data_IF_724034103790
#
_entry.id   IF_724034103790
#
_cell.length_a   1.000
_cell.length_b   1.000
_cell.length_c   1.000
_cell.angle_alpha   90.00
_cell.angle_beta   90.00
_cell.angle_gamma   90.00
#
_symmetry.space_group_name_H-M   'P 1'
#
loop_
_entity.id
_entity.type
_entity.pdbx_description
1 polymer ?
#
# COMPACT_ATOMS: atom_id res chain seq x y z
N UNK A 1 -12.38 7.24 4.41
CA UNK A 1 -10.88 7.35 3.42
C UNK A 1 -11.02 7.75 2.10
N UNK A 2 -11.65 6.87 0.96
CA UNK A 2 -11.38 6.88 -0.50
C UNK A 2 -11.09 8.28 -0.89
N UNK A 3 -11.99 9.49 -0.37
CA UNK A 3 -12.30 10.70 -1.07
C UNK A 3 -11.15 11.61 -0.42
N UNK A 4 -10.85 11.05 0.95
CA UNK A 4 -9.86 11.66 1.56
C UNK A 4 -8.18 11.67 0.44
N UNK A 5 -8.11 10.11 -0.14
CA UNK A 5 -7.17 9.96 -0.51
C UNK A 5 -7.43 10.79 -2.11
N UNK A 6 -8.25 11.20 -2.49
CA UNK A 6 -8.65 11.81 -3.95
C UNK A 6 -8.35 13.33 -4.10
N UNK A 7 -8.96 13.64 -2.66
CA UNK A 7 -8.31 15.20 -2.20
C UNK A 7 -7.12 15.48 -2.12
N UNK A 8 -6.17 14.24 -1.09
CA UNK A 8 -5.02 14.63 -1.49
C UNK A 8 -4.06 14.38 -2.54
N UNK A 9 -4.23 13.70 -3.05
CA UNK A 9 -3.99 13.50 -4.55
C UNK A 9 -4.30 14.49 -5.31
N UNK A 10 -5.44 15.42 -5.45
CA UNK A 10 -5.84 16.15 -6.09
C UNK A 10 -5.32 17.66 -5.52
N UNK A 11 -4.62 17.82 -4.34
CA UNK A 11 -3.82 18.86 -3.69
C UNK A 11 -2.41 18.67 -4.32
N UNK A 12 -1.35 17.41 -3.77
CA UNK A 12 -0.35 17.63 -4.11
C UNK A 12 0.60 16.90 -5.50
N UNK A 13 -0.46 16.18 -6.26
CA UNK A 13 -0.39 15.11 -6.96
C UNK A 13 0.38 14.15 -6.55
N UNK A 14 0.61 13.44 -7.73
CA UNK A 14 1.96 11.85 -7.58
C UNK A 14 3.40 12.68 -7.06
N UNK A 15 4.07 11.42 -6.78
CA UNK A 15 5.96 11.99 -6.52
C UNK A 15 6.63 12.52 -7.19
N UNK A 16 7.37 13.79 -6.95
CA UNK A 16 8.21 14.32 -7.60
C UNK A 16 9.42 14.37 -6.46
N UNK A 17 10.55 14.13 -7.24
CA UNK A 17 11.73 14.30 -6.82
C UNK A 17 12.68 15.35 -7.48
N UNK A 18 13.70 15.81 -7.00
CA UNK A 18 14.36 16.46 -7.50
C UNK A 18 16.13 15.70 -8.42
N UNK A 19 17.02 16.19 -8.62
CA UNK A 19 18.24 15.86 -9.38
C UNK A 19 18.49 14.63 -8.36
N UNK A 20 18.45 14.63 -6.98
CA UNK A 20 19.20 14.00 -5.89
C UNK A 20 18.06 12.67 -5.46
N UNK A 21 16.84 12.85 -5.96
CA UNK A 21 16.07 11.59 -5.76
C UNK A 21 15.29 12.25 -4.73
N UNK A 22 15.77 13.52 -4.30
CA UNK A 22 14.70 14.06 -2.70
C UNK A 22 13.83 14.16 -2.90
N UNK A 23 12.51 13.29 -2.30
CA UNK A 23 11.25 14.08 -2.47
C UNK A 23 10.75 14.93 -2.47
N UNK A 24 10.53 16.31 -2.80
CA UNK A 24 9.69 17.71 -2.38
C UNK A 24 8.28 17.67 -2.30
N UNK A 25 7.05 16.69 -3.62
CA UNK A 25 6.15 16.90 -2.91
C UNK A 25 5.46 15.96 -3.60
N UNK A 26 4.39 15.33 -3.25
CA UNK A 26 3.24 14.44 -3.75
C UNK A 26 2.94 13.36 -2.63
N UNK A 27 2.03 12.32 -3.01
CA UNK A 27 1.74 11.35 -2.41
C UNK A 27 2.30 10.09 -2.21
N UNK A 28 2.60 9.55 -0.86
CA UNK A 28 3.43 8.22 -0.77
C UNK A 28 2.03 7.40 0.43
N UNK A 29 1.54 6.31 -0.28
CA UNK A 29 0.66 5.55 0.07
C UNK A 29 1.48 4.45 0.96
N UNK A 30 1.25 4.29 2.22
CA UNK A 30 1.82 3.41 3.30
C UNK A 30 0.85 2.06 3.45
N UNK A 31 0.49 1.28 2.69
CA UNK A 31 -0.70 0.20 2.71
C UNK A 31 0.05 -0.90 3.70
N UNK A 32 -0.22 -1.08 5.19
CA UNK A 32 -0.31 -2.02 5.92
C UNK A 32 -0.79 -3.26 5.67
N UNK A 33 -0.23 -4.46 5.53
CA UNK A 33 -1.00 -5.85 4.97
C UNK A 33 -1.37 -6.60 6.20
N UNK A 34 -2.53 -6.54 6.46
CA UNK A 34 -2.56 -7.34 7.55
C UNK A 34 -3.04 -8.94 7.35
N UNK A 35 -2.63 -10.10 8.03
CA UNK A 35 -2.78 -11.51 8.29
C UNK A 35 -3.98 -11.69 7.37
N UNK A 36 -4.48 -12.67 6.43
CA UNK A 36 -5.44 -12.96 5.74
C UNK A 36 -6.63 -11.83 5.05
N UNK A 37 -5.88 -10.38 5.04
CA UNK A 37 -6.19 -9.64 4.80
C UNK A 37 -5.97 -9.64 2.95
N UNK A 38 -5.48 -10.35 2.29
CA UNK A 38 -4.98 -10.38 1.01
C UNK A 38 -5.98 -9.87 -0.11
N UNK A 39 -6.97 -10.02 -0.23
CA UNK A 39 -8.38 -9.58 -0.86
C UNK A 39 -8.87 -8.13 -0.69
N UNK A 40 -8.75 -7.87 0.49
CA UNK A 40 -8.71 -6.21 0.99
C UNK A 40 -7.39 -5.45 0.26
N UNK A 41 -6.47 -6.07 -0.03
CA UNK A 41 -5.19 -5.59 -0.08
C UNK A 41 -5.58 -5.52 -1.60
N UNK A 42 -5.45 -5.93 -2.23
CA UNK A 42 -6.05 -6.68 -3.93
C UNK A 42 -7.25 -5.43 -4.21
N UNK A 43 -8.39 -5.00 -3.49
CA UNK A 43 -9.11 -4.37 -3.45
C UNK A 43 -8.40 -2.87 -3.48
N UNK A 44 -7.51 -2.06 -2.73
CA UNK A 44 -7.22 -1.11 -2.45
C UNK A 44 -5.98 -0.39 -3.27
N UNK A 45 -5.53 -1.77 -4.07
CA UNK A 45 -4.62 -1.53 -4.82
C UNK A 45 -5.03 -1.41 -6.72
N UNK A 46 -6.20 -1.72 -6.38
CA UNK A 46 -7.06 -1.68 -7.78
C UNK A 46 -7.82 -0.17 -7.98
N UNK A 47 -8.14 0.07 -6.56
CA UNK A 47 -8.68 1.40 -6.64
C UNK A 47 -7.47 2.60 -6.68
N UNK A 48 -6.50 2.66 -5.92
CA UNK A 48 -5.52 3.45 -6.29
C UNK A 48 -5.32 3.43 -7.87
N UNK A 49 -5.18 2.33 -7.94
CA UNK A 49 -4.90 2.29 -9.71
C UNK A 49 -5.61 3.32 -10.94
N UNK A 50 -7.24 3.21 -10.43
CA UNK A 50 -8.26 3.35 -10.98
C UNK A 50 -8.75 4.83 -10.38
N UNK A 51 -8.38 5.72 -9.26
CA UNK A 51 -9.12 6.57 -8.76
C UNK A 51 -8.22 7.67 -8.62
N UNK A 52 -6.76 7.69 -8.23
CA UNK A 52 -5.33 8.53 -8.17
C UNK A 52 -4.23 8.36 -9.25
N UNK A 53 -3.95 9.17 -9.11
CA UNK A 53 -2.96 9.50 -10.17
C UNK A 53 -1.47 8.28 -10.56
N UNK A 54 -1.42 8.15 -11.74
CA UNK A 54 -0.39 6.49 -12.01
C UNK A 54 0.78 7.04 -10.95
N UNK A 55 1.45 8.74 -10.45
CA UNK A 55 2.71 9.33 -10.25
C UNK A 55 2.74 8.99 -8.63
N UNK A 56 1.21 8.19 -7.94
CA UNK A 56 1.64 8.00 -6.56
C UNK A 56 2.28 6.99 -6.26
N UNK A 57 3.48 7.10 -5.53
CA UNK A 57 4.11 5.95 -4.50
C UNK A 57 3.77 4.96 -3.79
N UNK A 58 3.23 3.26 -4.02
CA UNK A 58 2.95 2.80 -3.19
C UNK A 58 3.87 2.14 -2.66
N UNK A 59 3.87 1.95 -0.93
CA UNK A 59 4.74 1.27 0.07
C UNK A 59 3.73 -0.11 0.39
N UNK A 60 3.87 -1.15 0.19
CA UNK A 60 3.39 -2.35 0.48
C UNK A 60 3.88 -2.95 1.64
N UNK A 61 3.71 -3.16 2.85
CA UNK A 61 4.37 -3.26 4.26
C UNK A 61 3.38 -4.32 4.65
N UNK A 62 4.38 -5.70 4.96
CA UNK A 62 3.99 -7.16 5.79
C UNK A 62 4.34 -6.95 7.36
N UNK A 63 4.64 -5.39 7.52
CA UNK A 63 5.16 -5.09 9.29
C UNK A 63 4.31 -5.35 9.97
N UNK A 64 3.01 -6.30 10.25
CA UNK A 64 2.37 -6.56 10.88
C UNK A 64 3.07 -7.33 11.87
N UNK A 65 3.23 -7.93 13.06
CA UNK A 65 3.78 -8.43 14.24
C UNK A 65 2.81 -8.06 15.18
N UNK A 66 2.07 -9.77 15.72
CA UNK A 66 1.17 -10.06 16.61
C UNK A 66 2.59 -10.08 18.17
N UNK A 67 1.82 -9.06 18.72
CA UNK A 67 1.86 -8.38 19.90
C UNK A 67 0.83 -8.54 21.25
N UNK A 68 0.88 -8.70 22.19
CA UNK A 68 0.93 -8.65 23.53
C UNK A 68 -0.89 -9.61 23.28
N UNK A 69 -1.91 -9.14 23.34
CA UNK A 69 -3.19 -10.91 23.25
C UNK A 69 -3.50 -10.61 21.97
N UNK A 70 -2.57 -10.47 20.80
CA UNK A 70 -2.87 -10.81 19.37
C UNK A 70 -3.09 -12.19 19.64
N UNK A 71 -2.44 -13.12 20.03
CA UNK A 71 -2.51 -14.85 19.67
C UNK A 71 -3.86 -15.11 20.11
N UNK A 72 -5.14 -14.29 20.96
CA UNK A 72 -6.03 -14.56 21.17
C UNK A 72 -7.23 -14.48 20.33
N UNK A 73 -6.58 -13.80 19.31
CA UNK A 73 -7.38 -13.43 18.05
C UNK A 73 -6.83 -14.40 16.98
N UNK A 74 -7.56 -15.91 16.58
CA UNK A 74 -6.92 -15.92 15.21
C UNK A 74 -6.33 -15.61 14.47
N UNK A 75 -7.40 -14.49 13.68
CA UNK A 75 -7.52 -13.67 12.75
C UNK A 75 -6.01 -12.27 12.58
N UNK A 76 -5.66 -12.61 13.54
CA UNK A 76 -4.48 -11.74 14.08
C UNK A 76 -3.19 -12.16 14.71
N UNK A 77 -3.29 -13.60 15.11
CA UNK A 77 -1.96 -14.24 16.03
C UNK A 77 -0.74 -14.72 15.05
N UNK A 78 -0.55 -14.13 13.82
CA UNK A 78 -0.03 -14.87 12.93
C UNK A 78 0.72 -13.21 11.67
N UNK A 79 1.76 -13.38 11.21
CA UNK A 79 2.46 -12.38 10.55
C UNK A 79 2.04 -12.60 9.00
N UNK A 80 1.95 -11.35 8.02
CA UNK A 80 1.45 -11.83 6.33
C UNK A 80 2.33 -12.74 6.40
N UNK A 81 2.16 -13.97 5.47
CA UNK A 81 2.83 -14.51 4.91
C UNK A 81 3.73 -14.03 3.97
N UNK A 82 4.98 -14.62 3.57
CA UNK A 82 5.40 -14.33 1.98
C UNK A 82 4.99 -14.70 1.21
N UNK A 83 3.85 -15.59 0.82
CA UNK A 83 3.00 -15.95 -0.10
C UNK A 83 2.02 -14.59 -0.54
N UNK A 84 1.10 -14.72 0.80
CA UNK A 84 0.37 -13.09 0.51
C UNK A 84 1.07 -12.13 -0.01
N UNK A 85 1.90 -11.72 0.71
CA UNK A 85 3.07 -10.57 0.01
C UNK A 85 3.65 -10.26 -1.52
N UNK A 86 4.02 -11.62 -1.62
CA UNK A 86 4.27 -11.91 -2.71
C UNK A 86 3.22 -11.85 -4.37
N UNK A 87 1.92 -12.44 -3.89
CA UNK A 87 0.62 -12.16 -4.48
C UNK A 87 0.21 -10.66 -4.90
N UNK A 88 0.28 -9.79 -3.14
CA UNK A 88 0.15 -8.76 -3.57
C UNK A 88 1.09 -7.97 -4.31
N UNK A 89 2.52 -7.72 -4.19
CA UNK A 89 3.13 -7.23 -4.87
C UNK A 89 3.27 -7.68 -6.53
N UNK A 90 2.98 -8.60 -6.76
CA UNK A 90 2.89 -9.23 -8.65
C UNK A 90 1.55 -8.50 -8.81
N UNK A 91 0.70 -8.51 -8.16
CA UNK A 91 -0.65 -7.63 -8.85
C UNK A 91 -0.33 -6.07 -8.94
N UNK A 92 0.58 -5.63 -7.87
CA UNK A 92 0.75 -4.26 -8.04
C UNK A 92 1.20 -3.77 -9.60
N UNK A 93 2.40 -4.77 -9.66
CA UNK A 93 3.30 -4.54 -10.35
C UNK A 93 1.99 -5.23 -11.52
N UNK A 94 1.79 -5.63 -11.91
CA UNK A 94 0.83 -6.06 -12.97
C UNK A 94 -0.08 -4.97 -13.47
N UNK A 95 -0.69 -3.98 -12.27
CA UNK A 95 -1.58 -2.77 -12.35
C UNK A 95 -0.66 -1.44 -12.92
N UNK A 96 0.84 -1.80 -12.94
CA UNK A 96 1.48 -0.78 -12.92
C UNK A 96 1.99 0.02 -12.40
N UNK A 97 1.78 0.09 -10.72
CA UNK A 97 2.34 1.03 -9.93
C UNK A 97 3.45 1.06 -9.66
N UNK A 98 3.68 2.75 -8.92
CA UNK A 98 4.92 2.64 -8.53
C UNK A 98 5.13 2.47 -7.84
N UNK A 99 6.22 1.13 -7.12
CA UNK A 99 6.21 0.93 -6.12
C UNK A 99 7.55 1.51 -5.16
N UNK A 100 7.31 1.33 -4.16
CA UNK A 100 8.31 1.54 -2.81
C UNK A 100 8.87 -0.04 -2.68
N UNK A 101 9.91 -0.79 -2.78
CA UNK A 101 10.19 -2.00 -2.58
C UNK A 101 11.30 -1.72 -1.66
#
# INVERSE_FOLDING_TARGET
>A
MKAALKEMDRQVGGLKTDQQDIAYRGLIIRHLMMPGGLEDTKGILRFIKAELSPDCLVNLMDQYRPAHQAYKYEELSRRVSSREFREAVTLAEKLGLRLAT
#
